data_IF_547144961733
#
_entry.id   IF_547144961733
#
_cell.length_a   1.000
_cell.length_b   1.000
_cell.length_c   1.000
_cell.angle_alpha   90.00
_cell.angle_beta   90.00
_cell.angle_gamma   90.00
#
_symmetry.space_group_name_H-M   'P 1'
#
loop_
_entity.id
_entity.type
_entity.pdbx_description
1 polymer ?
#
# COMPACT_ATOMS: atom_id res chain seq x y z
N UNK A 1 -8.07 10.51 -9.75
CA UNK A 1 -7.82 8.95 -10.31
C UNK A 1 -7.18 8.24 -8.65
N UNK A 2 -8.66 7.22 -8.86
CA UNK A 2 -7.91 6.38 -7.60
C UNK A 2 -6.83 5.41 -7.99
N UNK A 3 -5.87 5.24 -6.86
CA UNK A 3 -4.75 5.01 -6.92
C UNK A 3 -4.36 3.39 -7.14
N UNK A 4 -5.52 2.94 -7.46
CA UNK A 4 -5.17 1.45 -8.23
C UNK A 4 -4.62 1.34 -9.08
N UNK A 5 -4.04 1.89 -10.17
CA UNK A 5 -2.67 1.82 -11.02
C UNK A 5 -1.39 1.84 -9.93
N UNK A 6 -1.18 2.11 -8.57
CA UNK A 6 0.09 1.82 -7.80
C UNK A 6 -0.75 0.74 -6.94
N UNK A 7 -1.06 0.21 -7.13
CA UNK A 7 -1.90 -0.73 -6.33
C UNK A 7 -2.35 -2.26 -6.94
N UNK A 8 -1.42 -3.02 -7.95
CA UNK A 8 -2.05 -3.88 -8.65
C UNK A 8 -2.55 -5.17 -8.31
N UNK A 9 -2.00 -5.17 -6.61
CA UNK A 9 -2.47 -6.44 -5.85
C UNK A 9 -3.69 -6.23 -5.46
N UNK A 10 -4.52 -4.97 -5.73
CA UNK A 10 -5.47 -4.54 -5.24
C UNK A 10 -6.97 -5.54 -5.01
N UNK A 11 -7.41 -6.53 -4.70
CA UNK A 11 -8.56 -6.85 -5.21
C UNK A 11 -9.94 -6.80 -4.69
N UNK A 12 -10.91 -7.12 -4.81
CA UNK A 12 -12.28 -6.82 -4.18
C UNK A 12 -12.51 -7.34 -2.93
N UNK A 13 -11.82 -8.19 -2.31
CA UNK A 13 -11.33 -8.30 -1.09
C UNK A 13 -11.19 -7.53 -0.29
N UNK A 14 -10.69 -6.26 -0.58
CA UNK A 14 -9.31 -5.51 -0.04
C UNK A 14 -10.29 -3.87 -0.06
N UNK A 15 -11.47 -3.89 -0.82
CA UNK A 15 -11.92 -2.92 -0.64
C UNK A 15 -12.98 -1.90 0.74
N UNK A 16 -13.05 -3.05 1.72
CA UNK A 16 -13.41 -2.83 2.76
C UNK A 16 -12.22 -2.03 3.47
N UNK A 17 -11.50 -2.48 3.61
CA UNK A 17 -10.02 -1.85 3.91
C UNK A 17 -9.68 -0.17 3.57
N UNK A 18 -9.76 -0.21 1.66
CA UNK A 18 -9.38 0.41 1.40
C UNK A 18 -10.23 1.90 2.13
N UNK A 19 -11.53 1.56 2.09
CA UNK A 19 -12.34 2.45 1.96
C UNK A 19 -12.16 3.08 3.95
N UNK A 20 -11.50 2.48 4.74
CA UNK A 20 -11.65 2.81 6.03
C UNK A 20 -10.19 3.70 6.36
N UNK A 21 -9.02 2.88 5.11
CA UNK A 21 -8.19 3.89 5.24
C UNK A 21 -8.42 5.52 4.66
N UNK A 22 -9.17 5.22 3.81
CA UNK A 22 -9.46 6.58 3.07
C UNK A 22 -10.59 7.65 4.04
N UNK A 23 -11.02 7.24 5.21
CA UNK A 23 -11.74 7.63 5.34
C UNK A 23 -10.54 8.00 6.77
N UNK A 24 -10.18 7.36 7.22
CA UNK A 24 -8.72 8.04 8.23
C UNK A 24 -8.03 8.90 8.03
N UNK A 25 -7.23 8.60 6.56
CA UNK A 25 -6.68 9.47 6.04
C UNK A 25 -7.32 11.40 5.86
N UNK A 26 -8.49 10.96 5.48
CA UNK A 26 -9.21 12.57 5.80
C UNK A 26 -9.37 12.95 6.66
N UNK A 27 -9.69 12.49 7.85
CA UNK A 27 -9.94 12.83 9.07
C UNK A 27 -8.57 13.22 9.35
N UNK A 28 -7.88 12.83 9.07
CA UNK A 28 -6.21 13.26 9.61
C UNK A 28 -5.89 14.77 8.94
N UNK A 29 -6.35 14.91 7.94
CA UNK A 29 -6.02 16.28 7.42
C UNK A 29 -7.54 17.08 8.11
N UNK A 30 -8.63 17.06 8.73
CA UNK A 30 -9.51 18.33 9.08
C UNK A 30 -9.72 17.83 10.52
N UNK A 31 -9.48 17.33 11.23
CA UNK A 31 -9.47 16.64 12.57
C UNK A 31 -8.23 16.92 13.08
N UNK A 32 -7.89 18.37 13.70
CA UNK A 32 -6.34 18.60 14.78
C UNK A 32 -6.19 17.68 16.10
N UNK A 33 -7.19 17.08 16.49
CA UNK A 33 -7.95 16.32 17.51
C UNK A 33 -7.36 14.94 17.76
N UNK A 34 -7.22 14.62 16.20
CA UNK A 34 -6.91 13.26 15.99
C UNK A 34 -6.12 12.18 16.40
N UNK A 35 -6.35 11.85 17.31
CA UNK A 35 -5.04 11.02 18.51
C UNK A 35 -4.37 9.68 17.58
N UNK A 36 -3.01 9.78 18.39
CA UNK A 36 -1.81 8.62 18.46
C UNK A 36 -2.92 7.22 17.64
N UNK A 37 -3.93 6.78 18.56
CA UNK A 37 -4.93 5.59 18.26
C UNK A 37 -5.27 5.68 16.42
N UNK A 38 -5.40 6.63 15.96
CA UNK A 38 -6.12 6.69 14.96
C UNK A 38 -5.17 6.83 13.57
N UNK A 39 -3.63 7.08 14.52
CA UNK A 39 -2.66 7.00 13.36
C UNK A 39 -1.91 5.47 13.18
N UNK A 40 -2.07 4.66 14.74
CA UNK A 40 -1.96 3.14 14.81
C UNK A 40 -2.40 2.62 14.11
N UNK A 41 -4.25 2.67 14.06
CA UNK A 41 -4.81 2.03 13.20
C UNK A 41 -4.51 2.26 11.99
N UNK A 42 -4.53 3.59 11.26
CA UNK A 42 -4.25 3.62 10.02
C UNK A 42 -2.66 2.66 9.42
N UNK A 43 -2.10 2.75 10.47
CA UNK A 43 -0.85 1.94 10.19
C UNK A 43 -1.02 0.39 9.95
N UNK A 44 -1.99 -0.27 11.09
CA UNK A 44 -2.23 -1.33 10.84
C UNK A 44 -3.22 -2.14 9.54
N UNK A 45 -4.04 -1.26 9.02
CA UNK A 45 -4.87 -0.71 8.10
C UNK A 45 -3.78 -0.86 6.63
N UNK A 46 -2.86 0.12 6.95
CA UNK A 46 -2.04 -0.08 5.86
C UNK A 46 -0.98 -1.38 5.54
N UNK A 47 -0.84 -1.91 6.71
CA UNK A 47 -0.10 -3.47 6.96
C UNK A 47 -0.67 -4.36 6.15
N UNK A 48 -2.64 -4.46 6.61
CA UNK A 48 -3.12 -5.23 6.11
C UNK A 48 -3.12 -5.35 4.58
N UNK A 49 -3.01 -4.13 3.92
CA UNK A 49 -3.49 -3.80 2.50
C UNK A 49 -1.96 -4.31 1.85
N UNK A 50 -1.01 -4.68 2.32
CA UNK A 50 0.40 -5.02 2.05
C UNK A 50 0.94 -3.73 1.58
N UNK A 51 0.56 -2.53 1.87
CA UNK A 51 0.89 -0.82 1.46
C UNK A 51 1.59 -0.33 2.69
N UNK A 52 2.31 -1.16 3.24
CA UNK A 52 2.94 -0.87 4.75
C UNK A 52 4.27 0.17 4.03
N UNK A 53 4.45 1.42 4.26
CA UNK A 53 5.48 2.27 3.46
C UNK A 53 7.13 1.10 3.35
N UNK A 54 7.59 0.64 2.91
CA UNK A 54 8.41 -0.25 2.81
C UNK A 54 9.53 0.98 2.39
N UNK A 55 10.85 0.82 2.91
CA UNK A 55 11.73 1.81 2.92
C UNK A 55 12.04 2.08 1.50
N UNK A 56 11.74 2.92 0.64
CA UNK A 56 12.36 2.79 -0.75
C UNK A 56 13.18 2.45 -1.39
N UNK A 57 14.25 2.63 -0.55
CA UNK A 57 15.56 1.76 -0.61
C UNK A 57 16.03 0.59 -0.36
N UNK A 58 14.98 -0.43 0.12
CA UNK A 58 14.56 -1.70 -0.09
C UNK A 58 13.43 -1.90 -0.97
N UNK A 59 13.25 -1.35 -1.48
CA UNK A 59 11.77 -1.77 -3.16
C UNK A 59 12.72 -1.82 -4.41
N UNK A 60 13.05 -3.11 -4.91
CA UNK A 60 13.74 -3.02 -6.05
C UNK A 60 12.56 -3.15 -6.71
N UNK A 61 12.80 -2.24 -7.66
CA UNK A 61 11.64 -1.78 -8.55
C UNK A 61 11.61 -2.61 -9.67
N UNK A 62 12.74 -3.84 -9.50
CA UNK A 62 12.93 -4.54 -11.26
C UNK A 62 12.70 -3.46 -12.89
N UNK A 63 14.35 -3.13 -11.97
CA UNK A 63 14.67 -2.43 -13.55
C UNK A 63 14.88 -3.66 -14.89
N UNK A 64 13.64 -4.21 -14.96
CA UNK A 64 13.75 -4.80 -16.38
C UNK A 64 14.01 -6.28 -15.77
N UNK A 65 12.74 -6.98 -16.33
CA UNK A 65 13.04 -8.64 -16.39
C UNK A 65 14.56 -8.61 -17.13
N UNK A 66 15.80 -8.76 -16.27
CA UNK A 66 16.42 -9.40 -16.96
C UNK A 66 16.27 -10.95 -17.22
N UNK A 67 15.50 -10.85 -18.15
CA UNK A 67 15.49 -12.17 -18.89
C UNK A 67 16.61 -13.45 -18.89
N UNK A 68 16.86 -14.15 -17.94
CA UNK A 68 18.42 -15.04 -17.43
C UNK A 68 17.73 -15.78 -18.71
N UNK A 69 18.93 -15.80 -19.99
CA UNK A 69 18.71 -16.81 -20.82
C UNK A 69 18.81 -17.95 -20.44
N UNK A 70 19.38 -18.26 -19.12
CA UNK A 70 19.79 -19.65 -18.49
C UNK A 70 18.24 -20.41 -18.38
N UNK A 71 17.34 -19.43 -17.75
CA UNK A 71 16.00 -20.12 -17.35
C UNK A 71 15.14 -20.16 -18.27
N UNK A 72 15.74 -20.24 -19.95
CA UNK A 72 14.97 -20.96 -20.89
C UNK A 72 15.04 -22.26 -21.14
N UNK A 73 16.24 -22.90 -20.10
CA UNK A 73 16.54 -24.12 -20.65
C UNK A 73 16.56 -25.08 -19.18
N UNK A 74 15.81 -24.92 -18.36
CA UNK A 74 15.37 -25.81 -17.30
C UNK A 74 13.87 -26.04 -17.26
#
# INVERSE_FOLDING_TARGET
>A
REQVENMPWLHAGHRLLLRQVCILGARMETDPKMGVSAMQALGSLLSKLGATPVDETKVNHGEGEDDDPDEKFF
#
